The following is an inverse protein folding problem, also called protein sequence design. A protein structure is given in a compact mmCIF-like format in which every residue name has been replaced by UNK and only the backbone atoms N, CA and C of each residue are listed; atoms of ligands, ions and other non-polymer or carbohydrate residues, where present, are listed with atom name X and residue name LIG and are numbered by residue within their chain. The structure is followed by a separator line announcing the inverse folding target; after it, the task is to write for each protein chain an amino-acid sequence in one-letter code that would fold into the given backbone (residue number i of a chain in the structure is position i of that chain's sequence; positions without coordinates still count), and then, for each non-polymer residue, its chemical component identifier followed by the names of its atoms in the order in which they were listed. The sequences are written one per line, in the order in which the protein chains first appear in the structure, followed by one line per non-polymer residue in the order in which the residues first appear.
data_IF_265739784454
#
_entry.id   IF_265739784454
#
_cell.length_a   1.000
_cell.length_b   1.000
_cell.length_c   1.000
_cell.angle_alpha   90.00
_cell.angle_beta   90.00
_cell.angle_gamma   90.00
#
_symmetry.space_group_name_H-M   'P 1'
#
loop_
_entity.id
_entity.type
_entity.pdbx_description
1 polymer ?
#
# COMPACT_ATOMS: atom_id res chain seq x y z
N UNK A 1 15.53 22.66 40.77
CA UNK A 1 14.39 21.74 40.04
C UNK A 1 13.17 22.34 39.39
N UNK A 2 13.53 23.48 38.90
CA UNK A 2 12.87 24.13 37.77
C UNK A 2 12.45 24.27 35.88
N UNK A 3 13.25 23.31 35.31
CA UNK A 3 13.67 23.15 34.42
C UNK A 3 13.14 21.89 34.03
N UNK A 4 12.80 20.76 34.47
CA UNK A 4 12.21 19.35 34.51
C UNK A 4 10.42 19.59 34.11
N UNK A 5 9.70 20.78 34.55
CA UNK A 5 8.29 20.58 34.17
C UNK A 5 8.28 21.13 32.77
N UNK A 6 9.45 22.27 32.06
CA UNK A 6 9.36 22.45 30.61
C UNK A 6 9.67 21.45 30.04
N UNK A 7 10.02 19.86 30.12
CA UNK A 7 10.47 19.03 29.33
C UNK A 7 9.52 18.33 28.71
N UNK A 8 8.67 18.02 30.03
CA UNK A 8 7.36 17.16 29.74
C UNK A 8 6.38 17.84 28.91
N UNK A 9 6.16 19.36 28.84
CA UNK A 9 5.24 20.03 27.90
C UNK A 9 5.28 20.32 26.25
N UNK A 10 7.21 19.65 25.96
CA UNK A 10 6.67 19.92 24.37
C UNK A 10 7.07 18.00 23.58
N UNK A 11 6.65 17.64 24.89
CA UNK A 11 6.41 15.79 24.59
C UNK A 11 4.68 15.78 24.23
N UNK A 12 3.78 16.42 23.99
CA UNK A 12 2.59 16.15 23.55
C UNK A 12 2.14 16.34 22.69
N UNK A 13 2.88 16.79 21.67
CA UNK A 13 3.15 16.60 20.23
C UNK A 13 2.96 15.27 19.16
N UNK A 14 2.49 14.35 20.54
CA UNK A 14 1.58 13.01 19.70
C UNK A 14 1.07 13.41 18.56
N UNK A 15 1.22 13.95 17.09
CA UNK A 15 0.46 13.86 16.29
C UNK A 15 -0.24 12.28 16.01
N UNK A 16 -1.25 12.61 16.02
CA UNK A 16 -2.48 11.45 16.17
C UNK A 16 -2.83 11.72 14.50
N UNK A 17 -2.18 10.88 13.73
CA UNK A 17 -1.53 10.51 12.42
C UNK A 17 -2.99 9.77 12.43
N UNK A 18 -4.03 10.34 11.81
CA UNK A 18 -5.74 9.40 11.60
C UNK A 18 -4.97 8.11 10.49
N UNK A 19 -5.26 7.06 11.07
CA UNK A 19 -4.46 5.59 10.52
C UNK A 19 -5.60 5.43 9.43
N UNK A 20 -5.26 5.37 8.07
CA UNK A 20 -6.10 5.83 6.96
C UNK A 20 -6.36 4.14 6.94
N UNK A 21 -7.47 3.79 8.01
CA UNK A 21 -7.92 2.05 7.14
C UNK A 21 -8.77 1.78 6.06
N UNK A 22 -7.24 0.94 5.43
CA UNK A 22 -8.60 0.99 3.70
C UNK A 22 -9.27 -0.59 4.26
N UNK A 23 -10.28 -1.12 3.40
CA UNK A 23 -11.54 -2.07 3.55
C UNK A 23 -12.12 -2.60 2.32
N UNK A 24 -11.91 -3.90 2.28
CA UNK A 24 -12.89 -4.38 1.11
C UNK A 24 -14.02 -3.40 0.31
N UNK A 25 -14.50 -3.26 -1.00
CA UNK A 25 -15.07 -2.67 -1.54
C UNK A 25 -14.79 -1.29 -1.83
N UNK A 26 -13.24 -0.70 -1.30
CA UNK A 26 -12.71 0.73 -1.58
C UNK A 26 -12.39 0.80 -2.90
N UNK A 27 -12.61 1.56 -3.56
CA UNK A 27 -12.12 1.61 -5.04
C UNK A 27 -10.93 3.11 -4.49
N UNK A 28 -10.62 3.19 -6.00
CA UNK A 28 -9.18 3.64 -6.25
C UNK A 28 -8.91 4.16 -7.57
N UNK A 29 -8.67 5.56 -7.60
CA UNK A 29 -7.92 5.65 -8.91
C UNK A 29 -6.66 6.38 -8.96
N UNK A 30 -5.83 5.97 -10.22
CA UNK A 30 -4.72 6.77 -10.04
C UNK A 30 -4.56 7.56 -11.13
N UNK A 31 -4.15 8.55 -10.23
CA UNK A 31 -4.33 10.47 -10.88
C UNK A 31 -2.68 10.29 -11.94
N UNK A 32 -1.45 9.30 -11.55
CA UNK A 32 -0.53 9.26 -12.28
C UNK A 32 -0.18 8.43 -13.07
N UNK A 33 0.83 7.82 -13.54
CA UNK A 33 1.38 6.95 -13.62
C UNK A 33 2.39 6.00 -12.49
N UNK A 34 2.61 4.86 -12.87
CA UNK A 34 3.45 4.16 -11.56
C UNK A 34 2.64 4.96 -10.19
N UNK A 35 1.16 5.37 -10.12
CA UNK A 35 1.00 5.43 -8.63
C UNK A 35 1.21 4.10 -7.34
N UNK A 36 0.88 3.33 -8.25
CA UNK A 36 1.40 2.10 -7.58
C UNK A 36 2.01 0.97 -8.24
N UNK A 37 2.40 0.04 -7.44
CA UNK A 37 3.09 -1.53 -8.04
C UNK A 37 1.36 -2.68 -7.88
N UNK A 38 1.02 -2.71 -8.74
CA UNK A 38 0.58 -4.76 -8.19
C UNK A 38 1.26 -5.80 -8.91
N UNK A 39 0.63 -6.55 -7.90
CA UNK A 39 1.99 -7.83 -8.09
C UNK A 39 0.86 -8.76 -8.58
N UNK A 40 1.52 -9.81 -9.18
CA UNK A 40 0.63 -10.77 -9.76
C UNK A 40 0.29 -12.28 -8.83
N UNK A 41 1.33 -12.17 -8.19
CA UNK A 41 1.20 -12.93 -7.18
C UNK A 41 1.30 -12.61 -6.02
N UNK A 42 0.14 -13.52 -5.13
CA UNK A 42 0.25 -13.41 -3.61
C UNK A 42 1.80 -12.86 -2.89
N UNK A 43 1.89 -14.37 -3.22
CA UNK A 43 3.25 -14.91 -2.40
C UNK A 43 4.51 -13.55 -2.50
N UNK A 44 4.55 -12.65 -3.53
CA UNK A 44 5.46 -11.74 -4.09
C UNK A 44 5.36 -10.92 -3.14
N UNK A 45 4.04 -10.63 -3.15
CA UNK A 45 3.00 -9.37 -2.25
C UNK A 45 3.99 -9.24 -0.36
N UNK A 46 3.58 -10.67 -0.01
CA UNK A 46 3.65 -10.93 0.90
C UNK A 46 5.06 -10.81 1.69
N UNK A 47 6.15 -11.69 0.81
CA UNK A 47 7.49 -11.94 0.62
C UNK A 47 8.05 -9.97 0.85
N UNK A 48 7.92 -9.53 -0.46
CA UNK A 48 7.83 -8.05 0.08
C UNK A 48 7.23 -7.28 0.96
N UNK A 49 6.26 -7.15 1.74
CA UNK A 49 5.64 -6.61 2.63
C UNK A 49 6.76 -7.49 3.92
N UNK A 50 6.49 -8.29 4.23
CA UNK A 50 7.64 -8.98 5.02
C UNK A 50 9.03 -8.49 5.36
N UNK A 51 9.90 -8.32 3.99
CA UNK A 51 10.85 -7.39 3.61
C UNK A 51 11.13 -6.22 4.27
N UNK A 52 10.24 -5.38 3.96
CA UNK A 52 10.34 -3.88 4.24
C UNK A 52 9.99 -3.67 5.51
N UNK A 53 9.05 -4.62 6.27
CA UNK A 53 9.18 -4.76 7.87
C UNK A 53 10.05 -5.05 8.55
N UNK A 54 11.05 -6.07 8.30
CA UNK A 54 11.46 -7.30 8.94
C UNK A 54 13.08 -7.08 8.43
N UNK A 55 13.62 -6.95 7.15
CA UNK A 55 15.17 -6.59 7.15
C UNK A 55 15.92 -5.52 8.24
N UNK A 56 17.17 -6.41 8.37
CA UNK A 56 17.52 -5.71 8.99
C UNK A 56 19.34 -5.16 8.38
N UNK A 57 19.06 -5.29 7.28
CA UNK A 57 20.59 -5.62 6.32
C UNK A 57 19.82 -5.06 5.19
N UNK A 58 20.37 -3.96 3.97
CA UNK A 58 20.41 -3.88 2.65
C UNK A 58 20.30 -5.57 1.56
N UNK A 59 21.39 -6.05 2.12
CA UNK A 59 21.62 -7.53 1.50
C UNK A 59 20.04 -8.33 1.66
N UNK A 60 19.79 -8.45 3.24
CA UNK A 60 18.47 -9.08 3.57
C UNK A 60 17.12 -8.97 2.46
N UNK A 61 17.36 -7.15 2.50
CA UNK A 61 16.41 -6.67 1.93
C UNK A 61 16.23 -7.58 0.47
N UNK A 62 17.31 -7.27 0.04
CA UNK A 62 17.27 -7.55 -1.49
C UNK A 62 17.29 -8.96 -1.45
N UNK A 63 17.85 -10.01 -0.56
CA UNK A 63 17.43 -11.62 -1.11
C UNK A 63 16.03 -11.83 -0.75
N UNK A 64 14.90 -11.01 0.10
CA UNK A 64 13.49 -11.10 0.21
C UNK A 64 12.50 -10.61 -0.80
N UNK A 65 12.94 -9.20 -1.19
CA UNK A 65 12.43 -8.27 -1.84
C UNK A 65 12.45 -8.06 -3.15
N UNK A 66 12.80 -8.76 -4.07
CA UNK A 66 13.02 -8.93 -5.18
C UNK A 66 12.08 -9.78 -6.22
N UNK A 67 11.25 -8.98 -6.66
CA UNK A 67 10.45 -9.28 -7.65
C UNK A 67 10.93 -9.34 -9.20
N UNK A 68 10.63 -10.72 -9.97
CA UNK A 68 10.57 -9.96 -11.13
C UNK A 68 9.55 -9.09 -12.03
N UNK A 69 10.40 -7.81 -12.74
CA UNK A 69 9.52 -6.73 -13.55
C UNK A 69 8.17 -7.32 -14.20
N UNK A 70 8.34 -8.54 -14.56
CA UNK A 70 7.31 -9.24 -15.18
C UNK A 70 5.52 -9.34 -14.67
N UNK A 71 6.32 -9.85 -13.34
CA UNK A 71 5.54 -10.20 -12.25
C UNK A 71 4.57 -8.55 -11.68
N UNK A 72 4.82 -7.84 -12.33
CA UNK A 72 4.43 -6.54 -11.33
C UNK A 72 3.77 -5.73 -13.12
N UNK A 73 2.15 -5.24 -12.75
CA UNK A 73 1.52 -3.88 -13.43
C UNK A 73 1.80 -2.86 -13.10
N UNK A 74 2.24 -2.11 -14.00
CA UNK A 74 2.19 -0.59 -13.68
C UNK A 74 1.22 0.01 -13.93
N UNK A 75 0.38 0.37 -12.87
CA UNK A 75 -0.53 1.15 -13.12
C UNK A 75 -0.47 2.54 -13.94
N UNK A 76 -1.47 2.88 -14.97
CA UNK A 76 -1.52 4.21 -15.58
C UNK A 76 -2.20 4.58 -15.04
N UNK A 77 -2.12 6.40 -15.50
CA UNK A 77 -3.18 7.47 -14.94
C UNK A 77 -4.76 7.12 -15.47
N UNK A 78 -5.75 7.51 -14.53
CA UNK A 78 -7.12 6.87 -14.67
C UNK A 78 -7.44 5.59 -14.76
N UNK A 79 -6.38 4.29 -14.83
CA UNK A 79 -6.83 3.10 -14.27
C UNK A 79 -7.43 3.29 -12.78
N UNK A 80 -8.57 2.47 -12.46
CA UNK A 80 -9.35 2.13 -11.22
C UNK A 80 -9.24 0.55 -11.07
N UNK A 81 -9.04 0.60 -9.50
CA UNK A 81 -8.97 -1.22 -9.04
C UNK A 81 -10.13 -0.70 -7.74
N UNK A 82 -10.64 -1.77 -7.75
CA UNK A 82 -11.48 -2.18 -6.34
C UNK A 82 -10.33 -3.15 -5.37
N UNK A 83 -10.48 -3.03 -3.64
CA UNK A 83 -10.37 -3.87 -2.74
C UNK A 83 -11.11 -4.89 -3.03
N UNK A 84 -10.93 -6.01 -2.93
CA UNK A 84 -11.89 -7.74 -3.14
C UNK A 84 -11.91 -8.29 -1.68
N UNK A 85 -10.24 -8.13 -1.23
CA UNK A 85 -9.94 -9.47 -0.14
C UNK A 85 -9.00 -8.50 0.88
N UNK A 86 -8.98 -8.86 2.00
CA UNK A 86 -7.35 -8.52 2.68
C UNK A 86 -7.00 -9.49 3.46
N UNK A 87 -5.58 -9.85 3.54
CA UNK A 87 -4.65 -10.27 3.78
C UNK A 87 -3.77 -9.81 4.60
N UNK A 88 -2.95 -10.57 6.17
CA UNK A 88 -2.07 -9.61 7.08
C UNK A 88 -3.17 -9.05 8.03
N UNK A 89 -4.06 -8.92 8.54
CA UNK A 89 -4.74 -8.01 8.88
C UNK A 89 -4.25 -7.01 7.90
N UNK A 90 -4.91 -6.69 7.23
CA UNK A 90 -4.73 -5.65 6.18
C UNK A 90 -3.67 -5.27 5.49
N UNK A 91 -2.49 -5.75 5.56
CA UNK A 91 -1.05 -5.32 5.51
C UNK A 91 -1.11 -5.72 3.63
N UNK A 92 -1.89 -6.50 3.19
CA UNK A 92 -1.63 -6.90 1.45
C UNK A 92 -3.02 -6.90 1.22
N UNK A 93 -3.69 -6.47 0.50
CA UNK A 93 -5.23 -6.31 -0.63
C UNK A 93 -4.77 -6.96 -1.92
N UNK A 94 -5.96 -7.84 -2.24
CA UNK A 94 -6.26 -8.69 -3.59
C UNK A 94 -7.28 -7.65 -3.74
N UNK A 95 -7.05 -7.39 -4.83
CA UNK A 95 -7.65 -6.14 -5.95
C UNK A 95 -8.21 -6.47 -7.16
N UNK A 96 -9.49 -6.33 -7.27
CA UNK A 96 -9.71 -6.30 -9.04
C UNK A 96 -9.78 -4.79 -9.62
N UNK A 97 -8.88 -4.98 -11.35
CA UNK A 97 -8.39 -3.78 -11.89
C UNK A 97 -9.66 -3.46 -12.83
N UNK A 98 -10.11 -2.12 -12.91
CA UNK A 98 -11.44 -2.11 -14.16
C UNK A 98 -10.71 -1.72 -15.26
N UNK A 99 -9.43 -1.93 -15.38
CA UNK A 99 -8.90 -1.41 -16.25
C UNK A 99 -8.90 -2.54 -17.89
N UNK A 100 -9.60 -1.86 -18.99
CA UNK A 100 -9.65 -2.69 -20.14
C UNK A 100 -8.64 -3.52 -20.47
N UNK A 101 -7.29 -3.24 -20.45
CA UNK A 101 -6.07 -3.60 -20.37
C UNK A 101 -5.67 -4.34 -19.84
N UNK A 102 -6.15 -4.86 -18.67
CA UNK A 102 -5.71 -6.36 -17.58
C UNK A 102 -6.50 -7.34 -18.45
N UNK A 103 -5.53 -8.19 -18.90
CA UNK A 103 -6.08 -9.75 -19.16
C UNK A 103 -6.17 -10.55 -17.63
N UNK A 104 -5.43 -10.32 -16.60
CA UNK A 104 -5.86 -11.30 -15.55
C UNK A 104 -7.10 -10.88 -14.71
N UNK A 105 -7.30 -11.61 -13.72
CA UNK A 105 -8.90 -11.44 -12.84
C UNK A 105 -8.35 -10.43 -11.44
N UNK A 106 -7.43 -10.81 -11.38
CA UNK A 106 -6.89 -10.58 -9.64
C UNK A 106 -5.31 -10.13 -9.87
N UNK A 107 -5.29 -8.85 -9.05
CA UNK A 107 -3.47 -8.32 -8.58
C UNK A 107 -3.46 -8.39 -7.15
N UNK A 108 -2.15 -8.06 -6.61
CA UNK A 108 -2.21 -7.67 -5.22
C UNK A 108 -1.28 -6.20 -4.79
N UNK A 109 -1.92 -5.69 -3.86
CA UNK A 109 -1.08 -4.67 -3.27
C UNK A 109 -0.84 -3.94 -1.99
N UNK A 110 0.45 -3.86 -1.77
CA UNK A 110 0.35 -3.36 -0.33
C UNK A 110 -0.03 -2.31 0.02
N UNK A 111 -0.66 -2.32 1.44
CA UNK A 111 -1.60 -1.32 2.10
C UNK A 111 -0.48 -0.04 2.42
N UNK A 112 0.97 -0.39 2.59
CA UNK A 112 1.80 1.15 2.40
C UNK A 112 1.24 1.93 0.91
N UNK A 113 1.68 0.94 -0.33
CA UNK A 113 1.60 1.65 -1.54
C UNK A 113 -0.03 2.47 -1.43
N UNK A 114 -1.01 2.03 -1.02
CA UNK A 114 -2.45 2.51 -1.36
C UNK A 114 -2.58 3.85 -0.37
N UNK A 115 -1.56 4.10 0.42
CA UNK A 115 -1.25 5.93 1.32
C UNK A 115 -0.23 7.06 0.34
N UNK A 116 -0.18 6.47 -0.94
CA UNK A 116 -0.07 6.94 -2.13
C UNK A 116 -0.92 8.25 -2.64
N UNK A 117 0.46 9.90 -2.81
CA UNK A 117 -1.02 10.87 -2.71
C UNK A 117 -1.19 11.01 -4.58
N UNK A 118 -1.00 10.00 -5.24
CA UNK A 118 -0.58 9.84 -6.42
C UNK A 118 -2.01 8.87 -6.59
N UNK A 119 -3.01 8.37 -5.75
CA UNK A 119 -4.23 7.40 -5.45
C UNK A 119 -5.37 8.24 -5.01
N UNK A 120 -6.81 8.04 -5.21
CA UNK A 120 -7.77 9.03 -5.23
C UNK A 120 -8.61 7.81 -4.89
N UNK A 121 -8.92 7.63 -3.55
CA UNK A 121 -10.06 6.97 -3.14
C UNK A 121 -11.37 7.58 -3.62
N UNK A 122 -12.15 6.76 -4.87
CA UNK A 122 -13.31 7.22 -5.38
C UNK A 122 -14.80 7.27 -4.21
N UNK A 123 -15.15 7.80 -3.89
CA UNK A 123 -16.61 7.91 -3.05
C UNK A 123 -17.68 6.67 -3.58
N UNK A 124 -18.54 6.73 -3.31
CA UNK A 124 -19.44 5.91 -3.61
C UNK A 124 -20.44 6.58 -3.98
N UNK A 125 -20.83 7.30 -4.81
CA UNK A 125 -22.07 8.28 -5.27
C UNK A 125 -23.20 7.34 -4.61
N UNK A 126 -24.22 7.59 -3.51
CA UNK A 126 -25.14 6.48 -3.37
C UNK A 126 -26.65 7.03 -4.29
#
# INVERSE_FOLDING_TARGET
MKYLFTLLLSLSSFVFSEEIIHEEGDVFEAKKYEAVALYFYKADAIRLNTARQHSFSLNDFLNYATIDKRDIYKIRKGDTFKITKSFRNGDVFQIDLESKRSKREKYFVLSEDLKSSFLAKVAKNS
#
